data_IF_543462631218
#
_entry.id   IF_543462631218
#
_cell.length_a   1.000
_cell.length_b   1.000
_cell.length_c   1.000
_cell.angle_alpha   90.00
_cell.angle_beta   90.00
_cell.angle_gamma   90.00
#
_symmetry.space_group_name_H-M   'P 1'
#
loop_
_entity.id
_entity.type
_entity.pdbx_description
1 polymer ?
#
# COMPACT_ATOMS: atom_id res chain seq x y z
N UNK A 1 -32.90 23.24 -26.64
CA UNK A 1 -31.10 22.82 -27.08
C UNK A 1 -30.55 23.45 -25.79
N UNK A 2 -30.50 24.97 -25.82
CA UNK A 2 -29.06 25.33 -25.19
C UNK A 2 -29.00 24.95 -23.69
N UNK A 3 -30.13 24.43 -23.08
CA UNK A 3 -30.50 24.53 -21.77
C UNK A 3 -29.44 22.86 -21.10
N UNK A 4 -29.43 21.97 -22.21
CA UNK A 4 -28.98 20.43 -22.20
C UNK A 4 -27.42 20.48 -21.49
N UNK A 5 -27.15 21.65 -22.58
CA UNK A 5 -25.72 21.86 -22.34
C UNK A 5 -25.18 21.96 -20.65
N UNK A 6 -25.61 23.17 -20.34
CA UNK A 6 -25.45 23.89 -19.13
C UNK A 6 -25.46 22.71 -17.81
N UNK A 7 -26.32 21.64 -18.34
CA UNK A 7 -26.56 20.74 -17.02
C UNK A 7 -25.68 19.53 -17.17
N UNK A 8 -24.59 19.48 -18.16
CA UNK A 8 -23.49 18.13 -18.64
C UNK A 8 -22.39 19.19 -17.76
N UNK A 9 -22.53 20.67 -18.20
CA UNK A 9 -20.70 21.39 -17.61
C UNK A 9 -21.03 20.97 -15.85
N UNK A 10 -21.89 21.15 -15.31
CA UNK A 10 -22.03 20.76 -14.04
C UNK A 10 -21.83 19.96 -13.40
N UNK A 11 -22.42 18.52 -14.04
CA UNK A 11 -21.87 17.26 -13.35
C UNK A 11 -20.27 17.06 -13.91
N UNK A 12 -19.66 17.72 -14.86
CA UNK A 12 -18.21 17.84 -15.24
C UNK A 12 -17.24 18.21 -14.02
N UNK A 13 -18.05 18.99 -13.25
CA UNK A 13 -17.18 19.93 -12.21
C UNK A 13 -17.07 19.09 -10.78
N UNK A 14 -18.28 18.29 -10.60
CA UNK A 14 -18.27 17.69 -9.59
C UNK A 14 -17.58 16.33 -9.61
N UNK A 15 -17.31 15.74 -10.40
CA UNK A 15 -16.22 14.42 -10.75
C UNK A 15 -14.97 14.53 -9.95
N UNK A 16 -14.07 15.85 -10.42
CA UNK A 16 -12.77 15.77 -10.03
C UNK A 16 -12.83 15.79 -8.51
N UNK A 17 -13.91 16.21 -8.07
CA UNK A 17 -13.65 16.30 -6.00
C UNK A 17 -13.70 15.03 -6.05
N UNK A 18 -14.93 14.10 -6.18
CA UNK A 18 -14.70 12.82 -6.39
C UNK A 18 -13.34 11.73 -6.35
N UNK A 19 -12.55 12.01 -7.38
CA UNK A 19 -11.54 11.14 -8.00
C UNK A 19 -10.76 11.75 -7.28
N UNK A 20 -10.02 12.80 -6.69
CA UNK A 20 -9.50 13.34 -5.48
C UNK A 20 -9.53 12.21 -4.20
N UNK A 21 -10.76 12.13 -3.90
CA UNK A 21 -10.65 11.42 -2.46
C UNK A 21 -10.54 9.67 -2.85
N UNK A 22 -10.49 9.43 -3.64
CA UNK A 22 -9.77 7.75 -4.44
C UNK A 22 -8.13 7.38 -3.77
N UNK A 23 -7.58 7.41 -2.73
CA UNK A 23 -6.26 7.17 -2.59
C UNK A 23 -5.79 6.13 -3.68
N UNK A 24 -5.03 6.95 -4.32
CA UNK A 24 -3.97 6.14 -5.59
C UNK A 24 -3.57 4.88 -4.65
N UNK A 25 -3.98 3.78 -5.38
CA UNK A 25 -3.75 2.62 -5.05
C UNK A 25 -2.84 1.79 -6.32
N UNK A 26 -1.81 1.45 -6.40
CA UNK A 26 -0.73 0.48 -7.53
C UNK A 26 -0.35 -0.80 -6.98
N UNK A 27 -0.63 -1.24 -8.16
CA UNK A 27 0.31 -2.70 -7.81
C UNK A 27 1.95 -3.20 -7.45
N UNK A 28 2.40 -3.08 -6.58
CA UNK A 28 3.90 -3.01 -5.83
C UNK A 28 4.56 -3.75 -7.42
N UNK A 29 4.73 -3.64 -8.26
CA UNK A 29 5.47 -4.78 -9.72
C UNK A 29 5.61 -3.32 -10.76
N UNK A 30 4.71 -2.68 -10.31
CA UNK A 30 4.56 -1.12 -11.31
C UNK A 30 5.97 -0.24 -10.48
N UNK A 31 6.55 -0.32 -9.59
CA UNK A 31 7.06 0.41 -9.00
C UNK A 31 8.53 -0.23 -9.47
N UNK A 32 9.37 1.10 -9.45
CA UNK A 32 10.76 0.93 -9.61
C UNK A 32 11.72 1.69 -8.31
N UNK A 33 12.59 0.77 -8.20
CA UNK A 33 13.44 1.13 -7.10
C UNK A 33 15.20 1.64 -7.77
N UNK A 34 14.68 2.97 -6.66
CA UNK A 34 16.37 3.35 -7.23
C UNK A 34 16.61 3.81 -5.88
N UNK A 35 18.17 3.35 -5.83
CA UNK A 35 19.02 3.30 -4.60
C UNK A 35 17.91 3.17 -3.14
N UNK A 36 17.52 2.14 -2.81
CA UNK A 36 16.30 2.49 -1.89
C UNK A 36 15.18 3.11 -1.51
N UNK A 37 15.05 3.96 -2.81
CA UNK A 37 13.71 4.94 -3.06
C UNK A 37 12.80 4.87 -4.24
N UNK A 38 11.41 4.12 -3.92
CA UNK A 38 10.35 3.26 -4.64
C UNK A 38 9.84 4.79 -5.56
N UNK A 39 9.54 4.54 -6.98
CA UNK A 39 8.88 5.39 -7.22
C UNK A 39 7.94 4.62 -8.63
N UNK A 40 7.10 5.58 -8.41
CA UNK A 40 6.14 5.43 -9.84
C UNK A 40 6.72 5.69 -11.47
N UNK A 41 5.91 5.54 -12.26
CA UNK A 41 6.27 6.23 -13.91
C UNK A 41 6.74 7.44 -13.94
N UNK A 42 7.01 8.22 -12.37
CA UNK A 42 7.12 9.60 -12.61
C UNK A 42 8.49 9.62 -11.97
N UNK A 43 9.02 11.15 -12.10
CA UNK A 43 10.39 12.06 -11.04
C UNK A 43 10.58 11.83 -9.88
N UNK A 44 9.15 11.58 -9.00
CA UNK A 44 8.99 11.90 -7.85
C UNK A 44 9.28 10.46 -7.12
N UNK A 45 9.65 10.05 -5.75
CA UNK A 45 8.97 9.37 -4.87
C UNK A 45 7.47 8.92 -4.86
N UNK A 46 7.29 7.49 -4.51
CA UNK A 46 6.04 7.12 -4.54
C UNK A 46 5.44 7.56 -3.21
N UNK A 47 3.90 8.24 -2.99
CA UNK A 47 3.73 7.62 -2.12
C UNK A 47 1.89 7.62 -2.06
N UNK A 48 1.51 6.68 -1.58
CA UNK A 48 0.76 6.10 -1.52
C UNK A 48 0.65 4.90 -0.97
N UNK A 49 -0.94 3.38 -1.24
CA UNK A 49 -1.01 2.30 -0.79
C UNK A 49 -0.40 1.27 -2.28
N UNK A 50 -0.18 0.45 -1.67
CA UNK A 50 0.16 -0.65 -2.90
C UNK A 50 -0.21 -2.13 -2.61
N UNK A 51 -0.23 -3.08 -3.24
CA UNK A 51 -1.04 -3.97 -2.91
C UNK A 51 -0.23 -5.26 -4.43
N UNK A 52 -0.02 -6.43 -4.03
CA UNK A 52 0.12 -7.56 -5.12
C UNK A 52 -0.84 -8.34 -5.04
N UNK A 53 -0.86 -9.55 -5.51
CA UNK A 53 -1.64 -10.58 -5.76
C UNK A 53 -0.80 -11.71 -6.24
N UNK A 54 -1.26 -12.89 -5.56
CA UNK A 54 -0.83 -14.05 -6.18
C UNK A 54 -1.58 -14.46 -7.62
N UNK A 55 -1.30 -14.94 -8.42
CA UNK A 55 -1.22 -15.35 -9.83
C UNK A 55 -2.76 -16.07 -9.87
N UNK A 56 -3.68 -15.64 -9.62
CA UNK A 56 -5.10 -16.11 -9.98
C UNK A 56 -5.60 -16.85 -8.39
N UNK A 57 -4.99 -16.04 -7.25
CA UNK A 57 -5.70 -16.77 -6.04
C UNK A 57 -5.53 -15.75 -4.84
N UNK A 58 -5.94 -14.48 -5.25
CA UNK A 58 -6.24 -13.58 -3.90
C UNK A 58 -4.66 -12.62 -4.09
N UNK A 59 -4.86 -12.24 -2.56
CA UNK A 59 -4.05 -11.18 -2.24
C UNK A 59 -2.44 -11.81 -1.57
N UNK A 60 -1.41 -11.34 -2.11
CA UNK A 60 -0.02 -11.81 -2.01
C UNK A 60 0.42 -10.57 -0.91
N UNK A 61 0.40 -9.34 -0.43
CA UNK A 61 0.40 -8.27 0.25
C UNK A 61 -0.31 -6.59 -0.14
N UNK A 62 -0.31 -6.36 1.10
CA UNK A 62 -0.70 -4.85 0.68
C UNK A 62 0.53 -4.12 1.65
N UNK A 63 0.53 -2.65 1.27
CA UNK A 63 1.20 -1.49 2.32
C UNK A 63 0.99 -0.22 1.57
N UNK A 64 1.75 0.40 2.33
CA UNK A 64 2.04 2.02 1.98
C UNK A 64 3.39 2.31 1.90
N UNK A 65 3.52 3.57 1.37
CA UNK A 65 4.77 4.12 0.84
C UNK A 65 4.40 5.80 0.99
N UNK A 66 5.49 5.84 1.88
CA UNK A 66 5.95 7.59 1.68
C UNK A 66 6.94 8.07 1.63
N UNK A 67 7.10 9.11 0.48
CA UNK A 67 8.03 9.61 -0.31
C UNK A 67 8.98 8.14 -0.51
N UNK A 68 8.38 7.36 -1.59
CA UNK A 68 9.03 6.01 -1.51
C UNK A 68 9.95 5.32 -0.85
N UNK A 69 9.27 5.38 0.72
CA UNK A 69 9.83 4.57 1.97
C UNK A 69 8.83 3.54 2.52
N UNK A 70 8.93 2.72 2.58
CA UNK A 70 7.96 1.78 3.55
C UNK A 70 7.64 2.62 4.77
N UNK A 71 6.01 2.81 5.38
CA UNK A 71 5.59 3.19 5.93
C UNK A 71 4.39 2.73 6.43
N UNK A 72 3.70 3.13 7.40
CA UNK A 72 2.75 2.09 8.44
C UNK A 72 2.60 0.41 7.72
N UNK A 73 1.59 0.27 8.03
CA UNK A 73 1.30 -1.82 8.41
C UNK A 73 1.47 -1.78 6.85
N UNK A 74 2.42 -3.17 6.91
CA UNK A 74 2.72 -4.05 5.60
C UNK A 74 1.93 -5.25 6.33
N UNK A 75 1.08 -6.22 5.55
CA UNK A 75 -0.11 -7.35 5.58
C UNK A 75 0.47 -8.29 4.47
N UNK A 76 1.18 -9.80 4.54
CA UNK A 76 1.56 -10.27 3.70
C UNK A 76 0.91 -11.91 4.24
N UNK A 77 0.24 -12.45 2.81
CA UNK A 77 -0.39 -13.54 3.04
C UNK A 77 0.30 -14.50 2.55
N UNK A 78 -0.23 -15.94 2.70
CA UNK A 78 -0.43 -17.04 2.07
C UNK A 78 -0.86 -17.33 0.91
N UNK A 79 -0.42 -18.02 0.01
CA UNK A 79 -1.25 -18.34 -0.68
C UNK A 79 -2.40 -19.11 -0.75
N UNK A 80 -2.42 -19.61 0.22
CA UNK A 80 -3.93 -20.36 0.65
C UNK A 80 -4.76 -19.07 1.57
N UNK A 81 -4.53 -17.80 1.48
CA UNK A 81 -5.14 -17.01 2.31
C UNK A 81 -4.81 -16.67 3.22
N UNK A 82 -4.07 -17.60 4.34
CA UNK A 82 -4.10 -16.67 5.40
C UNK A 82 -2.22 -16.45 5.80
N UNK A 83 -2.91 -14.79 6.61
CA UNK A 83 -1.85 -14.28 7.07
C UNK A 83 -0.47 -15.20 7.17
N UNK A 84 0.57 -14.58 6.50
CA UNK A 84 1.79 -14.51 6.70
C UNK A 84 2.48 -14.29 7.52
N UNK A 85 2.90 -12.47 7.45
CA UNK A 85 3.17 -12.35 8.82
C UNK A 85 2.68 -10.61 8.26
N UNK A 86 2.53 -9.70 9.54
CA UNK A 86 2.54 -7.97 9.51
C UNK A 86 3.69 -7.63 10.30
N UNK A 87 4.10 -6.25 9.16
CA UNK A 87 5.52 -5.96 9.84
C UNK A 87 4.89 -4.42 10.02
N UNK A 88 5.55 -3.25 10.93
CA UNK A 88 5.12 -2.15 10.78
C UNK A 88 6.46 -1.18 10.64
N UNK A 89 6.51 -0.12 9.84
CA UNK A 89 7.70 0.98 9.26
C UNK A 89 7.14 2.15 9.53
N UNK A 90 8.34 2.83 9.55
CA UNK A 90 7.96 4.74 10.04
C UNK A 90 9.36 4.93 9.15
N UNK A 91 8.86 5.53 8.06
CA UNK A 91 10.21 6.28 7.31
C UNK A 91 11.17 5.03 6.46
N UNK A 92 10.63 4.48 6.27
CA UNK A 92 11.40 3.28 5.72
C UNK A 92 12.38 2.28 7.05
N UNK A 93 11.95 2.62 8.10
CA UNK A 93 12.63 1.89 9.21
C UNK A 93 11.61 1.36 10.03
N UNK A 94 12.34 -0.03 10.74
CA UNK A 94 11.09 -0.92 11.03
C UNK A 94 11.01 -0.36 12.44
N UNK A 95 9.50 -0.18 12.48
CA UNK A 95 9.10 0.15 13.70
C UNK A 95 7.51 -0.49 14.47
N UNK A 96 7.62 -0.29 15.30
CA UNK A 96 6.33 -1.01 16.09
C UNK A 96 6.04 -2.32 16.37
N UNK A 97 5.76 -3.15 16.10
CA UNK A 97 5.43 -4.73 16.04
C UNK A 97 5.44 -4.89 14.70
N UNK A 98 6.11 -6.75 15.05
CA UNK A 98 6.22 -6.97 13.39
C UNK A 98 6.40 -8.74 14.22
N UNK A 99 4.73 -9.21 13.74
CA UNK A 99 3.97 -10.29 14.33
C UNK A 99 4.27 -11.35 13.03
N UNK A 100 4.43 -12.70 12.94
CA UNK A 100 4.49 -13.95 12.21
C UNK A 100 3.69 -14.73 12.87
N UNK A 101 2.96 -15.27 11.92
CA UNK A 101 2.24 -16.83 11.71
C UNK A 101 2.10 -17.88 11.52
N UNK A 102 1.86 -18.70 11.98
CA UNK A 102 2.29 -20.37 11.51
C UNK A 102 1.59 -20.73 10.33
N UNK A 103 1.52 -21.73 9.85
CA UNK A 103 0.51 -22.17 8.92
C UNK A 103 -0.54 -22.60 9.11
N UNK A 104 -1.07 -22.34 10.02
CA UNK A 104 -2.64 -22.80 10.59
C UNK A 104 -2.81 -21.36 11.39
N UNK A 105 -2.35 -20.77 10.86
CA UNK A 105 -2.70 -18.59 11.25
C UNK A 105 -2.70 -18.42 12.54
N UNK A 106 -2.45 -19.07 13.34
CA UNK A 106 -1.81 -18.64 14.87
C UNK A 106 -0.55 -18.04 15.21
N UNK A 107 -1.04 -17.08 15.66
CA UNK A 107 0.51 -16.15 15.93
C UNK A 107 1.38 -17.01 16.94
N UNK A 108 2.95 -16.74 16.20
CA UNK A 108 4.15 -17.97 16.68
C UNK A 108 4.94 -17.20 17.29
N UNK A 109 5.28 -15.41 16.71
CA UNK A 109 6.26 -15.04 17.24
C UNK A 109 6.15 -13.64 16.91
N UNK A 110 6.26 -12.58 17.88
CA UNK A 110 6.47 -10.80 17.87
C UNK A 110 7.39 -10.27 17.77
N UNK A 111 8.05 -9.56 17.20
CA UNK A 111 9.72 -9.11 17.38
C UNK A 111 8.84 -7.25 17.29
N UNK A 112 9.35 -6.73 18.39
CA UNK A 112 8.95 -4.94 18.61
C UNK A 112 10.60 -4.34 18.14
N UNK A 113 10.30 -3.36 17.31
CA UNK A 113 11.22 -2.57 16.54
C UNK A 113 11.12 -0.99 17.24
N UNK A 114 11.93 -0.85 17.76
CA UNK A 114 12.13 0.99 17.67
C UNK A 114 13.06 2.02 16.67
N UNK A 115 12.88 2.55 15.78
CA UNK A 115 14.02 3.18 14.77
C UNK A 115 14.68 1.78 14.34
N UNK A 116 14.53 0.80 14.10
CA UNK A 116 14.68 0.34 13.05
C UNK A 116 15.87 -0.77 14.26
N UNK A 117 15.33 -0.75 15.96
CA UNK A 117 16.66 -1.74 16.60
C UNK A 117 15.63 -2.46 17.67
N UNK A 118 15.66 -3.71 17.61
CA UNK A 118 15.23 -4.66 18.01
C UNK A 118 14.89 -4.10 19.80
N UNK A 119 14.24 -4.14 20.28
CA UNK A 119 13.59 -3.98 21.70
C UNK A 119 13.41 -5.13 22.66
#
# INVERSE_FOLDING_TARGET
>A
MKKIIIKFLFILVCVPALIFSQQQRLMYEKLIEKKGIMYSTGKKPYTGRVFDNYRMKGRKLTGEFRNGKKHGNWTYWKENGKTDREESYFEGNKNGNWVYYNDNGIKERVEKYEKGKDT
#
